data_IF_646639824784
#
_entry.id   IF_646639824784
#
_cell.length_a   1.000
_cell.length_b   1.000
_cell.length_c   1.000
_cell.angle_alpha   90.00
_cell.angle_beta   90.00
_cell.angle_gamma   90.00
#
_symmetry.space_group_name_H-M   'P 1'
#
loop_
_entity.id
_entity.type
_entity.pdbx_description
1 polymer ?
#
# COMPACT_ATOMS: atom_id res chain seq x y z
N UNK A 1 15.83 23.91 17.97
CA UNK A 1 15.09 23.13 17.96
C UNK A 1 15.13 22.40 16.62
N UNK A 2 15.88 21.67 16.01
CA UNK A 2 15.34 21.56 14.33
C UNK A 2 13.79 21.02 13.89
N UNK A 3 13.52 21.89 12.90
CA UNK A 3 11.98 21.96 13.01
C UNK A 3 11.95 20.58 12.16
N UNK A 4 10.16 20.03 12.71
CA UNK A 4 10.01 18.92 12.45
C UNK A 4 10.15 19.19 10.80
N UNK A 5 10.97 17.96 9.91
CA UNK A 5 10.49 18.00 8.53
C UNK A 5 9.37 17.74 8.39
N UNK A 6 8.31 18.27 6.67
CA UNK A 6 6.92 18.11 6.82
C UNK A 6 6.50 17.14 6.52
N UNK A 7 7.14 16.14 6.47
CA UNK A 7 6.80 14.86 7.08
C UNK A 7 6.81 13.74 8.18
N UNK A 8 7.81 14.35 8.94
CA UNK A 8 7.55 14.41 10.79
C UNK A 8 6.02 14.68 10.91
N UNK A 9 5.79 16.20 10.46
CA UNK A 9 4.21 16.33 11.04
C UNK A 9 2.92 15.84 10.21
N UNK A 10 3.36 15.53 8.98
CA UNK A 10 2.52 14.41 7.78
C UNK A 10 2.20 13.27 8.78
N UNK A 11 3.32 12.48 9.42
CA UNK A 11 3.14 11.33 10.23
C UNK A 11 2.70 11.58 11.36
N UNK A 12 2.93 12.63 11.93
CA UNK A 12 1.80 12.31 13.35
C UNK A 12 0.54 12.81 13.38
N UNK A 13 0.01 12.98 12.56
CA UNK A 13 -1.47 14.03 12.18
C UNK A 13 -2.18 12.74 11.23
N UNK A 14 -1.08 11.47 10.88
CA UNK A 14 -1.81 10.67 10.30
C UNK A 14 -1.77 9.55 11.17
N UNK A 15 -0.97 9.62 12.41
CA UNK A 15 -0.96 8.42 13.53
C UNK A 15 -1.47 9.23 14.56
N UNK A 16 -2.60 10.07 14.58
CA UNK A 16 -3.33 10.60 15.61
C UNK A 16 -4.64 10.24 15.33
N UNK A 17 -4.93 9.60 13.83
CA UNK A 17 -6.30 9.08 13.32
C UNK A 17 -6.13 7.69 13.13
N UNK A 18 -5.30 7.01 13.74
CA UNK A 18 -5.23 5.91 13.81
C UNK A 18 -4.31 5.41 12.48
N UNK A 19 -4.27 6.01 11.61
CA UNK A 19 -3.28 5.81 10.80
C UNK A 19 -1.61 5.52 10.49
N UNK A 20 -0.94 4.62 9.80
CA UNK A 20 0.20 4.04 9.83
C UNK A 20 0.97 3.73 8.56
N UNK A 21 2.20 4.80 8.48
CA UNK A 21 2.95 4.35 7.32
C UNK A 21 3.56 2.47 7.26
N UNK A 22 3.51 2.28 5.62
CA UNK A 22 3.84 1.03 5.65
C UNK A 22 5.07 1.27 4.21
N UNK A 23 6.16 0.53 4.46
CA UNK A 23 6.99 0.42 3.88
C UNK A 23 7.07 -1.23 2.65
N UNK A 24 6.96 -0.69 1.42
CA UNK A 24 6.42 -2.23 0.19
C UNK A 24 8.06 -1.98 -0.81
N UNK A 25 8.21 -3.04 -0.94
CA UNK A 25 9.11 -3.57 -2.08
C UNK A 25 8.47 -4.29 -3.05
N UNK A 26 8.57 -4.02 -4.12
CA UNK A 26 7.63 -4.36 -5.26
C UNK A 26 7.91 -4.31 -6.42
N UNK A 27 7.85 -5.31 -7.52
CA UNK A 27 8.27 -5.69 -8.61
C UNK A 27 7.48 -4.27 -9.86
N UNK A 28 8.54 -3.49 -10.67
CA UNK A 28 7.53 -2.73 -11.32
C UNK A 28 6.34 -3.04 -11.77
N UNK A 29 6.67 -3.98 -12.13
CA UNK A 29 4.91 -3.84 -13.35
C UNK A 29 3.91 -3.85 -12.42
N UNK A 30 4.04 -4.48 -10.73
CA UNK A 30 3.28 -4.18 -9.46
C UNK A 30 3.20 -3.11 -9.29
N UNK A 31 3.67 -2.05 -9.39
CA UNK A 31 3.59 -0.51 -9.77
C UNK A 31 3.12 0.14 -10.28
N UNK A 32 2.91 -0.30 -11.83
CA UNK A 32 2.16 0.11 -12.48
C UNK A 32 0.83 -0.39 -12.44
N UNK A 33 0.74 -1.69 -12.39
CA UNK A 33 -0.61 -2.46 -12.25
C UNK A 33 -0.83 -1.36 -10.84
N UNK A 34 -0.74 -1.12 -9.65
CA UNK A 34 -1.32 -0.10 -8.52
C UNK A 34 -1.20 1.45 -8.78
N UNK A 35 -0.68 1.97 -10.18
CA UNK A 35 -0.68 2.88 -10.91
C UNK A 35 -1.86 3.16 -11.40
N UNK A 36 -2.06 2.00 -12.81
CA UNK A 36 -3.65 1.51 -13.51
C UNK A 36 -4.99 1.73 -12.52
N UNK A 37 -4.82 1.07 -11.33
CA UNK A 37 -5.74 0.81 -10.31
C UNK A 37 -6.08 2.30 -10.09
N UNK A 38 -5.21 2.81 -9.42
CA UNK A 38 -5.43 4.36 -8.90
C UNK A 38 -5.91 5.56 -10.06
N UNK A 39 -5.98 5.33 -10.70
CA UNK A 39 -5.90 6.73 -12.19
C UNK A 39 -7.43 5.73 -11.92
N UNK A 40 -8.17 4.43 -12.73
CA UNK A 40 -9.48 3.74 -12.74
C UNK A 40 -10.78 4.06 -11.39
N UNK A 41 -10.10 4.44 -10.12
CA UNK A 41 -10.79 4.52 -9.04
C UNK A 41 -10.76 6.21 -8.92
N UNK A 42 -10.05 6.99 -9.40
CA UNK A 42 -9.92 8.39 -9.25
C UNK A 42 -9.14 8.48 -7.53
N UNK A 43 -8.54 8.00 -7.10
CA UNK A 43 -7.87 8.12 -5.82
C UNK A 43 -6.72 8.45 -5.45
N UNK A 44 -5.95 8.81 -4.52
CA UNK A 44 -5.05 10.21 -4.64
C UNK A 44 -3.65 8.89 -4.08
N UNK A 45 -3.54 7.75 -4.15
CA UNK A 45 -2.36 7.14 -3.76
C UNK A 45 -2.75 5.64 -3.90
N UNK A 46 -1.68 4.91 -4.20
CA UNK A 46 -1.41 3.72 -4.33
C UNK A 46 -1.80 2.97 -2.65
N UNK A 47 -1.85 3.45 -1.80
CA UNK A 47 -1.87 3.15 -0.07
C UNK A 47 -3.33 3.47 -0.61
N UNK A 48 -3.67 4.14 -0.99
CA UNK A 48 -5.19 3.70 -1.16
C UNK A 48 -6.14 2.67 -1.98
N UNK A 49 -5.65 2.45 -2.46
CA UNK A 49 -6.18 1.16 -3.49
C UNK A 49 -5.31 0.10 -2.97
N UNK A 50 -4.37 -0.22 -2.18
CA UNK A 50 -4.15 -1.23 -1.49
C UNK A 50 -5.34 -1.46 -0.24
N UNK A 51 -5.42 -0.26 0.20
CA UNK A 51 -6.35 -0.43 1.48
C UNK A 51 -7.56 -0.82 0.56
N UNK A 52 -8.31 -0.43 -0.43
CA UNK A 52 -9.47 -0.89 -0.97
C UNK A 52 -9.04 -2.68 -1.34
N UNK A 53 -8.03 -3.22 -1.93
CA UNK A 53 -7.94 -4.24 -2.06
C UNK A 53 -7.59 -5.21 -0.95
N UNK A 54 -7.17 -4.69 0.46
CA UNK A 54 -7.50 -5.38 1.32
C UNK A 54 -9.27 -5.34 2.13
N UNK A 55 -9.88 -4.15 2.16
CA UNK A 55 -11.20 -4.28 2.03
C UNK A 55 -12.42 -4.92 1.03
N UNK A 56 -11.56 -5.35 0.32
CA UNK A 56 -13.01 -6.37 -0.35
C UNK A 56 -11.96 -7.57 -0.78
N UNK A 57 -11.00 -8.46 -0.44
CA UNK A 57 -10.44 -9.34 0.21
C UNK A 57 -11.33 -10.06 1.30
N UNK A 58 -11.47 -11.52 1.24
CA UNK A 58 -12.09 -12.44 2.18
C UNK A 58 -10.64 -12.96 3.03
N UNK A 59 -10.54 -12.28 4.01
CA UNK A 59 -8.71 -12.76 4.41
C UNK A 59 -9.56 -14.42 4.46
N UNK A 60 -9.90 -15.26 4.83
CA UNK A 60 -9.90 -16.51 5.26
C UNK A 60 -9.60 -17.32 4.15
N UNK A 61 -9.77 -16.52 2.49
CA UNK A 61 -9.13 -17.35 1.46
C UNK A 61 -7.83 -17.13 1.24
N UNK A 62 -7.28 -16.42 2.18
CA UNK A 62 -5.82 -16.40 2.24
C UNK A 62 -4.70 -17.68 2.77
N UNK A 63 -4.18 -18.10 1.62
CA UNK A 63 -3.32 -19.28 1.95
C UNK A 63 -1.87 -19.18 2.00
N UNK A 64 -1.06 -19.78 2.40
CA UNK A 64 0.28 -19.62 2.16
C UNK A 64 0.59 -20.12 1.26
N UNK A 65 -0.15 -20.79 0.13
CA UNK A 65 0.11 -21.00 -1.39
C UNK A 65 -0.13 -19.81 -1.92
N UNK A 66 -0.46 -18.47 -1.90
CA UNK A 66 -0.74 -17.44 -2.50
C UNK A 66 0.44 -16.71 -2.04
N UNK A 67 1.32 -16.55 -1.14
CA UNK A 67 2.79 -16.23 -0.87
C UNK A 67 3.50 -16.55 -2.17
N UNK A 68 3.78 -17.75 -2.29
CA UNK A 68 4.33 -18.67 -3.24
C UNK A 68 4.30 -17.51 -5.20
N UNK A 69 3.49 -17.11 -4.88
CA UNK A 69 3.24 -16.27 -6.31
C UNK A 69 4.00 -15.15 -6.47
N UNK A 70 4.69 -14.57 -5.38
CA UNK A 70 5.59 -13.38 -5.07
C UNK A 70 6.75 -14.15 -5.63
N UNK A 71 7.39 -15.31 -5.44
CA UNK A 71 8.41 -15.83 -6.06
C UNK A 71 9.02 -15.97 -7.76
N UNK A 72 7.63 -15.90 -7.98
CA UNK A 72 7.23 -15.98 -9.59
C UNK A 72 7.38 -14.71 -10.42
N UNK A 73 6.68 -13.20 -9.50
CA UNK A 73 6.52 -12.29 -9.99
C UNK A 73 8.29 -11.72 -9.60
N UNK A 74 9.36 -12.00 -9.01
CA UNK A 74 10.70 -11.67 -8.43
C UNK A 74 11.49 -12.37 -9.60
N UNK A 75 11.20 -13.30 -10.23
CA UNK A 75 11.87 -14.19 -11.39
C UNK A 75 12.01 -13.41 -12.67
#
# INVERSE_FOLDING_TARGET
MPKPSGNAETRARRRAVGMRSLEAVMHENDIALLDSLKARMGVASRSEVLRVLIAKTDPATVTPADAAVLAEHAA
#
